data_IF_237074386942
#
_entry.id   IF_237074386942
#
_cell.length_a   1.000
_cell.length_b   1.000
_cell.length_c   1.000
_cell.angle_alpha   90.00
_cell.angle_beta   90.00
_cell.angle_gamma   90.00
#
_symmetry.space_group_name_H-M   'P 1'
#
loop_
_entity.id
_entity.type
_entity.pdbx_description
1 polymer ?
#
# COMPACT_ATOMS: atom_id res chain seq x y z
N UNK A 1 7.62 29.67 17.98
CA UNK A 1 7.22 28.23 17.41
C UNK A 1 8.66 27.76 18.30
N UNK A 2 8.45 26.22 18.82
CA UNK A 2 9.07 25.81 19.92
C UNK A 2 9.58 24.38 18.68
N UNK A 3 10.74 24.19 19.17
CA UNK A 3 11.87 23.05 18.23
C UNK A 3 10.92 21.82 17.76
N UNK A 4 10.26 21.60 19.62
CA UNK A 4 8.79 20.53 19.46
C UNK A 4 7.54 20.86 18.67
N UNK A 5 7.19 21.75 18.49
CA UNK A 5 6.03 21.73 17.34
C UNK A 5 6.43 21.75 15.99
N UNK A 6 7.81 22.08 15.45
CA UNK A 6 8.14 21.57 14.34
C UNK A 6 8.17 19.98 14.07
N UNK A 7 8.94 19.05 14.93
CA UNK A 7 8.95 17.54 14.61
C UNK A 7 7.94 17.39 14.76
N UNK A 8 6.45 17.83 15.55
CA UNK A 8 5.67 16.88 15.33
C UNK A 8 4.55 17.51 14.18
N UNK A 9 4.34 18.19 13.12
CA UNK A 9 4.34 18.62 12.04
C UNK A 9 4.82 17.99 11.26
N UNK A 10 6.24 17.37 10.84
CA UNK A 10 6.74 16.36 10.19
C UNK A 10 6.34 15.01 10.30
N UNK A 11 5.85 14.52 11.25
CA UNK A 11 5.42 13.56 11.84
C UNK A 11 4.42 12.56 11.56
N UNK A 12 3.19 13.46 10.34
CA UNK A 12 2.27 13.11 9.58
C UNK A 12 2.24 12.75 8.44
N UNK A 13 3.36 11.97 8.51
CA UNK A 13 3.26 11.41 6.43
C UNK A 13 2.47 9.88 6.24
N UNK A 14 2.80 8.94 7.25
CA UNK A 14 2.10 7.72 7.24
C UNK A 14 1.15 7.24 8.67
N UNK A 15 0.18 7.47 8.83
CA UNK A 15 -0.37 7.77 9.80
C UNK A 15 -2.08 6.90 9.73
N UNK A 16 -2.51 5.82 10.09
CA UNK A 16 -4.02 5.00 10.25
C UNK A 16 -4.17 3.78 9.99
N UNK A 17 -5.17 3.51 8.55
CA UNK A 17 -5.22 2.04 8.59
C UNK A 17 -4.63 2.03 7.32
N UNK A 18 -3.32 1.34 6.88
CA UNK A 18 -2.82 1.26 5.80
C UNK A 18 -2.44 -0.52 5.38
N UNK A 19 -3.05 -1.05 4.95
CA UNK A 19 -3.18 -2.64 4.64
C UNK A 19 -1.91 -2.63 3.90
N UNK A 20 -1.51 -3.73 3.83
CA UNK A 20 -0.62 -4.68 3.07
C UNK A 20 -1.03 -5.03 1.72
N UNK A 21 -0.89 -4.80 0.53
CA UNK A 21 -1.72 -5.43 -0.47
C UNK A 21 -1.15 -5.94 -1.17
N UNK A 22 -1.76 -7.50 -1.38
CA UNK A 22 -1.32 -8.66 -2.00
C UNK A 22 -1.06 -8.56 -3.95
N UNK A 23 -0.31 -8.64 -4.29
CA UNK A 23 0.24 -9.00 -5.77
C UNK A 23 -0.53 -9.80 -6.68
N UNK A 24 -1.65 -9.60 -7.60
CA UNK A 24 -2.40 -10.41 -7.83
C UNK A 24 -1.82 -11.05 -9.53
N UNK A 25 -1.79 -12.28 -9.54
CA UNK A 25 -1.43 -13.11 -11.09
C UNK A 25 -2.47 -13.69 -11.64
N UNK A 26 -2.12 -14.14 -12.96
CA UNK A 26 -2.91 -14.69 -14.08
C UNK A 26 -2.28 -16.54 -13.72
N UNK A 27 -2.89 -17.38 -14.24
CA UNK A 27 -2.56 -18.57 -13.67
C UNK A 27 -0.99 -18.62 -14.49
N UNK A 28 -0.92 -17.84 -15.72
CA UNK A 28 1.05 -18.18 -16.66
C UNK A 28 1.74 -17.50 -15.35
N UNK A 29 1.58 -16.43 -14.74
CA UNK A 29 2.23 -16.16 -13.56
C UNK A 29 2.88 -14.48 -14.18
N UNK A 30 2.06 -14.04 -15.24
CA UNK A 30 1.97 -12.49 -15.47
C UNK A 30 0.86 -11.71 -14.11
N UNK A 31 1.45 -10.00 -13.90
CA UNK A 31 0.96 -9.72 -13.38
C UNK A 31 -0.99 -9.73 -13.93
N UNK A 32 -1.66 -9.69 -12.99
CA UNK A 32 -3.16 -9.08 -13.08
C UNK A 32 -3.57 -7.56 -12.34
N UNK A 33 -3.09 -6.64 -13.69
CA UNK A 33 -3.56 -5.76 -13.41
C UNK A 33 -5.19 -4.84 -13.01
N UNK A 34 -5.91 -6.24 -13.62
CA UNK A 34 -7.38 -5.52 -13.36
C UNK A 34 -7.92 -5.62 -12.07
N UNK A 35 -7.47 -7.48 -11.51
CA UNK A 35 -7.96 -7.41 -10.26
C UNK A 35 -6.66 -6.84 -9.15
N UNK A 36 -5.61 -6.12 -9.34
CA UNK A 36 -5.28 -5.32 -8.68
C UNK A 36 -5.93 -4.22 -8.48
N UNK A 37 -6.20 -3.51 -9.49
CA UNK A 37 -6.88 -2.07 -9.59
C UNK A 37 -8.26 -2.53 -8.71
N UNK A 38 -9.17 -3.81 -8.88
CA UNK A 38 -10.26 -3.79 -8.14
C UNK A 38 -10.17 -4.20 -6.69
N UNK A 39 -8.89 -4.99 -6.01
CA UNK A 39 -8.70 -4.67 -4.59
C UNK A 39 -8.20 -3.30 -4.20
N UNK A 40 -8.01 -2.64 -5.00
CA UNK A 40 -7.05 -1.01 -4.76
C UNK A 40 -8.72 0.00 -4.44
N UNK A 41 -9.20 -0.38 -5.42
CA UNK A 41 -10.23 0.42 -5.10
C UNK A 41 -11.35 -0.21 -4.45
N UNK A 42 -11.31 -1.37 -3.94
CA UNK A 42 -12.19 -1.82 -2.63
C UNK A 42 -11.37 -1.41 -1.56
N UNK A 43 -10.44 -1.22 -1.43
CA UNK A 43 -9.66 -0.71 0.19
C UNK A 43 -10.37 0.77 -0.09
N UNK A 44 -9.32 1.48 -1.10
CA UNK A 44 -10.16 2.99 -1.44
C UNK A 44 -11.64 3.34 -0.98
N UNK A 45 -12.60 2.83 -1.37
CA UNK A 45 -13.78 3.05 -1.25
C UNK A 45 -14.57 2.32 0.46
N UNK A 46 -13.06 1.69 0.84
CA UNK A 46 -13.55 1.12 2.62
C UNK A 46 -12.80 2.43 3.33
N UNK A 47 -12.29 3.81 2.86
CA UNK A 47 -11.67 4.55 3.45
C UNK A 47 -10.63 4.33 4.75
N UNK A 48 -9.80 3.40 3.69
CA UNK A 48 -8.37 3.39 4.10
C UNK A 48 -7.57 4.77 4.28
N UNK A 49 -6.38 4.79 4.89
CA UNK A 49 -5.99 5.79 5.08
C UNK A 49 -4.22 5.90 4.43
N UNK A 50 -3.92 4.93 3.40
CA UNK A 50 -3.22 4.43 2.46
C UNK A 50 -3.43 3.09 2.30
N UNK A 51 -2.18 2.60 1.01
CA UNK A 51 -2.18 1.35 0.50
C UNK A 51 -0.71 0.99 0.48
N UNK A 52 -0.03 -0.19 1.43
CA UNK A 52 1.12 -0.79 1.25
C UNK A 52 1.14 -1.63 0.23
N UNK A 53 1.77 -1.42 -1.01
CA UNK A 53 2.05 -2.10 -1.96
C UNK A 53 3.75 -3.21 -1.86
N UNK A 54 3.73 -3.70 -2.44
CA UNK A 54 5.35 -4.79 -2.34
C UNK A 54 6.51 -4.41 -1.41
N UNK A 55 5.40 -4.94 0.11
CA UNK A 55 5.81 -5.36 1.56
C UNK A 55 5.90 -7.18 1.10
N UNK A 56 6.33 -7.84 2.23
CA UNK A 56 5.94 -9.37 2.38
C UNK A 56 4.89 -9.48 1.85
N UNK A 57 3.72 -9.22 2.68
CA UNK A 57 2.05 -9.39 1.93
C UNK A 57 2.54 -9.12 0.55
N UNK A 58 2.72 -8.48 -0.36
CA UNK A 58 2.57 -8.11 -1.58
C UNK A 58 3.04 -9.18 -2.76
N UNK A 59 4.33 -9.84 -1.91
CA UNK A 59 5.39 -10.97 -2.56
C UNK A 59 6.50 -10.20 -3.33
N UNK A 60 6.91 -9.59 -2.86
CA UNK A 60 7.78 -8.41 -3.20
C UNK A 60 9.31 -9.85 -3.54
N UNK A 61 9.51 -10.60 -3.01
CA UNK A 61 10.82 -11.51 -2.56
C UNK A 61 10.54 -12.50 -4.06
N UNK A 62 9.18 -12.62 -4.55
CA UNK A 62 9.00 -13.46 -5.89
C UNK A 62 9.37 -12.54 -7.27
N UNK A 63 9.62 -11.20 -6.72
CA UNK A 63 9.45 -10.65 -8.26
C UNK A 63 10.91 -9.49 -8.82
N UNK A 64 10.83 -9.54 -10.23
CA UNK A 64 12.35 -8.89 -10.26
C UNK A 64 12.09 -7.50 -10.25
N UNK A 65 13.28 -6.82 -10.72
CA UNK A 65 13.15 -5.21 -10.71
C UNK A 65 13.13 -4.72 -12.17
#
# INVERSE_FOLDING_TARGET
MSIYEKETEVMKKFSGIIPPVSSTFHRDGTLDKKAMREVADFLINKGVDGLFYLGTGGEFSQMNT
#
